data_IF_274435214075
#
_entry.id   IF_274435214075
#
_cell.length_a   1.000
_cell.length_b   1.000
_cell.length_c   1.000
_cell.angle_alpha   90.00
_cell.angle_beta   90.00
_cell.angle_gamma   90.00
#
_symmetry.space_group_name_H-M   'P 1'
#
loop_
_entity.id
_entity.type
_entity.pdbx_description
1 polymer ?
#
# COMPACT_ATOMS: atom_id res chain seq x y z
N UNK A 1 -27.82 25.72 -19.77
CA UNK A 1 -26.64 26.06 -20.79
C UNK A 1 -27.46 25.13 -22.17
N UNK A 2 -27.15 25.75 -23.43
CA UNK A 2 -27.79 25.08 -24.62
C UNK A 2 -27.27 24.07 -24.92
N UNK A 3 -27.63 22.28 -25.20
CA UNK A 3 -26.85 21.20 -25.73
C UNK A 3 -26.26 21.68 -26.93
N UNK A 4 -25.15 21.48 -26.78
CA UNK A 4 -24.67 21.38 -28.53
C UNK A 4 -25.10 20.75 -29.19
N UNK A 5 -25.74 20.95 -30.61
CA UNK A 5 -26.31 19.59 -31.38
C UNK A 5 -25.14 18.70 -31.89
N UNK A 6 -25.33 17.68 -31.98
CA UNK A 6 -23.84 16.10 -32.22
C UNK A 6 -22.96 16.25 -33.24
N UNK A 7 -23.13 16.99 -34.10
CA UNK A 7 -22.39 17.50 -34.97
C UNK A 7 -21.31 18.25 -34.89
N UNK A 8 -22.02 19.50 -33.81
CA UNK A 8 -20.52 20.34 -33.35
C UNK A 8 -19.70 19.90 -32.60
N UNK A 9 -20.86 19.21 -31.66
CA UNK A 9 -20.23 18.12 -30.53
C UNK A 9 -18.92 17.40 -31.09
N UNK A 10 -18.59 16.22 -32.23
CA UNK A 10 -18.27 15.55 -32.89
C UNK A 10 -16.88 16.92 -33.58
N UNK A 11 -16.87 17.85 -34.16
CA UNK A 11 -16.02 18.71 -34.56
C UNK A 11 -15.42 19.45 -33.55
N UNK A 12 -15.80 19.75 -32.56
CA UNK A 12 -15.04 20.10 -31.00
C UNK A 12 -14.33 19.23 -30.75
N UNK A 13 -14.85 17.93 -30.84
CA UNK A 13 -14.17 17.00 -30.15
C UNK A 13 -12.77 16.75 -31.26
N UNK A 14 -13.15 16.49 -32.23
CA UNK A 14 -11.74 16.49 -33.50
C UNK A 14 -10.66 17.65 -33.39
N UNK A 15 -11.18 18.73 -33.18
CA UNK A 15 -10.27 19.70 -33.04
C UNK A 15 -9.64 19.73 -32.32
N UNK A 16 -10.22 19.32 -30.55
CA UNK A 16 -9.47 19.31 -29.57
C UNK A 16 -8.30 17.91 -29.44
N UNK A 17 -8.61 16.48 -30.00
CA UNK A 17 -8.22 15.99 -30.23
C UNK A 17 -6.86 16.06 -31.32
N UNK A 18 -6.75 16.38 -32.27
CA UNK A 18 -5.95 17.25 -33.40
C UNK A 18 -5.06 18.07 -32.58
N UNK A 19 -5.35 19.00 -31.75
CA UNK A 19 -4.01 20.10 -30.85
C UNK A 19 -3.67 19.31 -30.23
N UNK A 20 -4.11 18.40 -29.64
CA UNK A 20 -3.16 17.30 -28.87
C UNK A 20 -2.56 16.20 -29.32
N UNK A 21 -2.56 16.20 -30.58
CA UNK A 21 -1.30 15.57 -31.54
C UNK A 21 -1.88 14.14 -31.82
N UNK A 22 -3.40 13.97 -31.65
CA UNK A 22 -3.97 12.70 -32.25
C UNK A 22 -4.27 12.51 -33.61
N UNK A 23 -4.28 11.59 -34.19
CA UNK A 23 -4.69 11.57 -35.78
C UNK A 23 -5.80 9.97 -35.92
N UNK A 24 -7.12 10.89 -36.84
CA UNK A 24 -7.98 10.03 -36.50
C UNK A 24 -7.90 8.78 -37.82
N UNK A 25 -8.03 7.32 -37.40
CA UNK A 25 -7.88 6.36 -38.56
C UNK A 25 -9.12 5.96 -38.25
N UNK A 26 -9.79 5.77 -39.21
CA UNK A 26 -10.87 4.75 -40.08
C UNK A 26 -10.84 3.67 -40.53
N UNK A 27 -10.98 2.16 -39.35
CA UNK A 27 -11.10 1.08 -39.50
C UNK A 27 -12.41 0.44 -40.32
N UNK A 28 -12.53 -0.52 -41.20
CA UNK A 28 -13.88 -1.31 -41.43
C UNK A 28 -13.13 -2.45 -41.55
N UNK A 29 -14.58 -2.99 -40.19
CA UNK A 29 -14.49 -4.36 -39.50
C UNK A 29 -15.49 -5.07 -40.46
N UNK A 30 -15.25 -6.56 -41.18
CA UNK A 30 -15.95 -7.23 -41.82
C UNK A 30 -17.02 -8.47 -41.36
N UNK A 31 -16.43 -8.76 -39.90
CA UNK A 31 -16.69 -9.58 -39.25
C UNK A 31 -16.91 -9.63 -37.89
N UNK A 32 -17.59 -10.24 -37.05
CA UNK A 32 -17.11 -10.05 -35.15
C UNK A 32 -15.28 -9.88 -34.94
N UNK A 33 -14.74 -11.23 -35.42
CA UNK A 33 -13.51 -11.55 -35.77
C UNK A 33 -12.62 -10.25 -35.75
N UNK A 34 -13.11 -9.36 -36.90
CA UNK A 34 -12.27 -8.39 -37.31
C UNK A 34 -11.94 -7.01 -36.08
N UNK A 35 -13.82 -6.90 -35.54
CA UNK A 35 -13.80 -6.15 -34.45
C UNK A 35 -13.10 -6.68 -33.61
N UNK A 36 -12.92 -7.97 -32.66
CA UNK A 36 -12.56 -8.20 -31.74
C UNK A 36 -10.70 -8.07 -32.31
N UNK A 37 -9.71 -8.27 -32.96
CA UNK A 37 -8.64 -7.68 -33.38
C UNK A 37 -8.28 -6.00 -33.21
N UNK A 38 -8.91 -5.57 -34.06
CA UNK A 38 -9.77 -3.70 -33.76
C UNK A 38 -9.30 -3.82 -32.03
N UNK A 39 -10.46 -4.09 -31.58
CA UNK A 39 -10.09 -4.04 -29.94
C UNK A 39 -9.22 -4.22 -29.29
N UNK A 40 -8.34 -5.52 -29.57
CA UNK A 40 -7.12 -5.74 -28.81
C UNK A 40 -6.06 -5.30 -29.44
N UNK A 41 -5.93 -4.63 -30.61
CA UNK A 41 -4.75 -3.78 -31.13
C UNK A 41 -5.16 -2.35 -30.33
N UNK A 42 -6.04 -2.26 -30.30
CA UNK A 42 -6.36 -0.83 -29.16
C UNK A 42 -6.08 -1.09 -28.03
N UNK A 43 -6.24 -1.99 -27.70
CA UNK A 43 -5.91 -2.15 -25.91
C UNK A 43 -4.45 -2.25 -25.53
N UNK A 44 -3.50 -3.00 -26.76
CA UNK A 44 -2.55 -3.10 -26.61
C UNK A 44 -1.35 -1.40 -27.23
N UNK A 45 -2.26 -0.73 -27.84
CA UNK A 45 -1.06 0.13 -28.33
C UNK A 45 -1.48 1.44 -26.69
N UNK A 46 -2.78 1.48 -26.45
CA UNK A 46 -3.03 1.93 -25.06
C UNK A 46 -2.19 1.58 -23.75
N UNK A 47 -2.16 0.54 -23.79
CA UNK A 47 -1.06 -0.05 -22.99
C UNK A 47 0.26 0.34 -22.96
N UNK A 48 1.13 -0.18 -24.28
CA UNK A 48 2.39 0.56 -24.65
C UNK A 48 2.27 2.44 -24.44
N UNK A 49 1.42 3.00 -24.96
CA UNK A 49 1.79 4.23 -23.98
C UNK A 49 1.53 4.91 -23.05
N UNK A 50 0.18 4.02 -22.10
CA UNK A 50 0.45 4.35 -20.63
C UNK A 50 2.31 4.10 -19.84
N UNK A 51 2.78 2.65 -20.67
CA UNK A 51 3.62 2.48 -20.09
C UNK A 51 4.94 3.55 -20.00
N UNK A 52 4.58 4.11 -21.52
CA UNK A 52 5.49 4.99 -21.64
C UNK A 52 5.67 6.84 -21.02
N UNK A 53 4.71 6.68 -20.58
CA UNK A 53 4.33 8.26 -20.06
C UNK A 53 5.10 8.10 -18.55
N UNK A 54 6.07 9.09 -18.09
CA UNK A 54 6.63 9.24 -17.03
C UNK A 54 5.85 9.29 -15.67
N UNK A 55 4.38 9.82 -16.16
CA UNK A 55 3.48 9.56 -14.90
C UNK A 55 3.18 8.49 -14.58
N UNK A 56 3.50 7.49 -15.08
CA UNK A 56 3.29 5.95 -15.00
C UNK A 56 4.05 5.45 -13.64
N UNK A 57 5.11 6.33 -13.73
CA UNK A 57 6.24 5.87 -12.30
C UNK A 57 5.63 6.11 -11.19
N UNK A 58 5.20 7.02 -11.20
CA UNK A 58 5.01 8.19 -10.19
C UNK A 58 3.76 7.34 -9.32
N UNK A 59 2.80 6.45 -9.96
CA UNK A 59 1.87 5.40 -9.80
C UNK A 59 2.23 4.41 -8.26
N UNK A 60 1.90 4.20 -7.24
CA UNK A 60 2.28 3.08 -6.57
C UNK A 60 1.38 2.11 -7.50
N UNK A 61 2.50 0.61 -7.77
CA UNK A 61 1.94 -0.52 -8.45
C UNK A 61 0.38 -1.26 -8.56
N UNK A 62 -0.05 -0.93 -7.60
CA UNK A 62 -1.68 -1.10 -7.58
C UNK A 62 -2.71 -0.39 -7.86
N UNK A 63 -2.01 0.52 -7.43
CA UNK A 63 -3.06 2.20 -8.36
C UNK A 63 -2.59 2.08 -10.02
N UNK A 64 -1.17 2.00 -10.84
CA UNK A 64 -1.12 1.86 -11.68
C UNK A 64 -1.80 0.35 -12.55
N UNK A 65 -1.98 -0.58 -12.20
CA UNK A 65 -2.57 -1.69 -12.44
C UNK A 65 -4.16 -1.01 -12.49
N UNK A 66 -4.82 -0.27 -11.48
CA UNK A 66 -5.92 0.10 -11.79
C UNK A 66 -6.22 1.02 -12.44
N UNK A 67 -5.35 2.21 -12.94
CA UNK A 67 -5.53 3.08 -13.53
C UNK A 67 -5.29 2.47 -15.11
N UNK A 68 -4.55 1.54 -15.34
CA UNK A 68 -4.76 0.99 -17.12
C UNK A 68 -5.83 -0.19 -16.82
N UNK A 69 -6.70 -0.64 -16.17
CA UNK A 69 -8.05 -1.17 -15.98
C UNK A 69 -8.78 -0.25 -16.22
N UNK A 70 -9.08 1.19 -15.70
CA UNK A 70 -10.29 1.93 -16.01
C UNK A 70 -10.43 2.76 -17.43
N UNK A 71 -8.33 2.58 -17.70
CA UNK A 71 -8.62 3.38 -19.23
C UNK A 71 -9.08 2.51 -19.94
N UNK A 72 -9.16 1.18 -20.14
CA UNK A 72 -9.52 -0.02 -20.99
C UNK A 72 -10.48 0.01 -20.49
N UNK A 73 -11.73 0.31 -19.97
CA UNK A 73 -12.97 0.44 -19.41
C UNK A 73 -13.72 1.77 -20.05
N UNK A 74 -12.81 2.45 -20.72
CA UNK A 74 -13.94 3.93 -21.45
C UNK A 74 -14.79 3.53 -22.03
N UNK A 75 -16.00 4.31 -21.87
CA UNK A 75 -17.44 4.08 -22.71
C UNK A 75 -17.78 2.30 -22.36
N UNK A 76 -17.31 1.75 -21.44
CA UNK A 76 -17.64 0.49 -21.21
C UNK A 76 -19.43 0.67 -20.48
N UNK A 77 -20.17 -0.17 -21.13
CA UNK A 77 -21.48 -0.24 -20.30
C UNK A 77 -21.69 -0.79 -19.34
N UNK A 78 -20.79 -0.84 -18.52
CA UNK A 78 -20.91 -0.92 -17.09
C UNK A 78 -20.92 0.26 -16.25
N UNK A 79 -20.66 0.83 -16.60
CA UNK A 79 -20.58 3.12 -16.25
C UNK A 79 -21.65 3.55 -16.92
N UNK A 80 -22.56 4.06 -16.18
CA UNK A 80 -23.45 5.27 -16.71
C UNK A 80 -22.90 6.56 -17.53
N UNK A 81 -21.32 6.70 -17.20
CA UNK A 81 -20.87 7.56 -17.56
C UNK A 81 -19.80 6.92 -18.44
N UNK A 82 -19.19 7.60 -19.50
CA UNK A 82 -17.94 7.48 -20.49
C UNK A 82 -16.61 7.26 -19.48
N UNK A 83 -16.74 8.04 -18.75
CA UNK A 83 -15.63 8.13 -17.72
C UNK A 83 -15.87 7.55 -16.21
N UNK A 84 -16.48 6.98 -16.03
CA UNK A 84 -17.00 6.34 -14.75
C UNK A 84 -16.13 5.13 -14.21
N UNK A 85 -15.29 4.78 -15.07
CA UNK A 85 -14.25 3.79 -14.30
C UNK A 85 -13.25 4.77 -13.91
N UNK A 86 -12.64 5.86 -14.58
CA UNK A 86 -11.65 7.12 -13.85
C UNK A 86 -11.91 7.79 -12.85
N UNK A 87 -13.59 8.14 -12.79
CA UNK A 87 -13.86 9.04 -11.80
C UNK A 87 -14.11 8.06 -10.22
N UNK A 88 -14.27 6.58 -10.66
CA UNK A 88 -14.07 5.98 -9.53
C UNK A 88 -13.21 5.95 -8.88
N UNK A 89 -11.86 5.39 -9.52
CA UNK A 89 -10.34 5.11 -9.02
C UNK A 89 -9.83 6.45 -8.35
N UNK A 90 -10.33 7.68 -8.94
CA UNK A 90 -10.05 8.75 -8.56
C UNK A 90 -10.87 9.13 -7.04
N UNK A 91 -12.14 8.34 -7.17
CA UNK A 91 -12.79 8.45 -5.56
C UNK A 91 -11.92 7.79 -4.70
N UNK A 92 -11.57 6.55 -5.51
CA UNK A 92 -11.17 5.36 -4.46
C UNK A 92 -9.28 5.74 -3.76
N UNK A 93 -9.15 6.66 -4.82
CA UNK A 93 -8.02 7.01 -4.40
C UNK A 93 -8.06 8.02 -3.04
N UNK A 94 -8.84 9.39 -3.60
CA UNK A 94 -9.69 10.25 -2.01
C UNK A 94 -10.28 9.72 -1.06
N UNK A 95 -10.70 9.17 -0.83
CA UNK A 95 -11.25 8.29 0.14
C UNK A 95 -10.37 6.98 0.70
N UNK A 96 -8.82 6.93 0.39
CA UNK A 96 -7.90 6.37 0.98
C UNK A 96 -6.85 6.97 1.18
N UNK A 97 -7.02 8.47 1.17
CA UNK A 97 -6.48 9.40 1.47
C UNK A 97 -4.56 9.68 0.06
N UNK A 98 -4.96 8.81 -0.65
CA UNK A 98 -3.55 8.61 -1.48
C UNK A 98 -3.71 10.19 -3.08
N UNK A 99 -3.38 11.13 -1.78
CA UNK A 99 -3.63 12.36 -2.86
C UNK A 99 -2.28 12.55 -4.08
N UNK A 100 -0.90 12.25 -3.63
CA UNK A 100 0.08 12.53 -4.59
C UNK A 100 -0.27 11.84 -6.02
N UNK A 101 -1.05 10.83 -6.00
CA UNK A 101 -1.34 9.85 -7.18
C UNK A 101 -2.30 10.27 -7.92
N UNK A 102 -3.35 11.15 -7.39
CA UNK A 102 -4.50 11.91 -8.15
C UNK A 102 -4.01 12.82 -9.59
N UNK A 103 -2.87 13.45 -9.68
CA UNK A 103 -2.19 14.25 -10.62
C UNK A 103 -1.69 13.30 -11.98
N UNK A 104 -1.04 12.43 -11.10
CA UNK A 104 -0.48 11.43 -12.43
C UNK A 104 -1.60 10.84 -13.17
N UNK A 105 -2.26 9.99 -12.35
CA UNK A 105 -3.56 9.40 -13.03
C UNK A 105 -4.43 10.33 -13.68
N UNK A 106 -4.44 11.84 -13.34
CA UNK A 106 -5.21 12.38 -14.30
C UNK A 106 -4.55 12.90 -15.94
N UNK A 107 -3.28 13.16 -15.64
CA UNK A 107 -1.96 13.47 -16.64
C UNK A 107 -2.05 12.16 -17.67
N UNK A 108 -2.27 10.83 -17.02
CA UNK A 108 -1.93 9.79 -17.93
C UNK A 108 -3.61 9.77 -18.54
N UNK A 109 -4.96 9.80 -17.97
CA UNK A 109 -6.09 10.08 -18.52
C UNK A 109 -5.94 11.38 -19.28
N UNK A 110 -5.43 12.24 -19.35
CA UNK A 110 -5.71 13.43 -20.05
C UNK A 110 -4.80 13.48 -21.43
N UNK A 111 -3.48 12.37 -21.14
CA UNK A 111 -2.70 12.00 -22.37
C UNK A 111 -3.91 11.15 -23.29
N UNK A 112 -4.45 10.45 -22.55
CA UNK A 112 -5.12 8.97 -23.56
C UNK A 112 -6.41 9.91 -24.08
N UNK A 113 -7.13 10.73 -23.60
CA UNK A 113 -8.70 10.90 -23.52
C UNK A 113 -9.20 12.46 -23.27
N UNK A 114 -8.06 13.53 -23.83
CA UNK A 114 -8.22 14.71 -23.68
C UNK A 114 -9.68 15.30 -24.19
N UNK A 115 -10.72 15.09 -24.75
CA UNK A 115 -11.64 15.40 -24.96
C UNK A 115 -12.79 14.78 -23.92
N UNK A 116 -12.12 14.41 -23.03
CA UNK A 116 -13.48 13.93 -21.50
C UNK A 116 -12.66 14.38 -20.30
N UNK A 117 -11.57 15.00 -20.67
CA UNK A 117 -10.68 15.26 -19.55
C UNK A 117 -11.89 16.02 -18.31
N UNK A 118 -12.71 16.79 -19.33
CA UNK A 118 -13.45 18.39 -18.56
C UNK A 118 -14.38 17.31 -17.74
N UNK A 119 -15.31 16.30 -18.21
CA UNK A 119 -16.22 15.51 -17.02
C UNK A 119 -15.38 15.04 -15.60
N UNK A 120 -13.97 14.76 -16.09
CA UNK A 120 -13.57 14.18 -14.61
C UNK A 120 -13.13 15.34 -13.76
N UNK A 121 -12.74 16.46 -14.69
CA UNK A 121 -12.41 17.68 -13.55
C UNK A 121 -13.82 18.16 -12.71
N UNK A 122 -14.41 17.91 -13.47
CA UNK A 122 -15.95 18.72 -13.03
C UNK A 122 -16.42 18.21 -11.45
N UNK A 123 -15.78 16.58 -11.36
CA UNK A 123 -16.31 15.90 -10.81
C UNK A 123 -15.50 16.02 -9.24
N UNK A 124 -14.03 16.91 -9.15
CA UNK A 124 -12.77 16.95 -8.08
C UNK A 124 -13.63 18.00 -7.17
N UNK A 125 -13.93 18.91 -7.09
CA UNK A 125 -14.71 20.18 -6.10
C UNK A 125 -15.84 18.47 -4.98
N UNK A 126 -16.48 17.65 -5.30
CA UNK A 126 -17.08 17.22 -4.61
C UNK A 126 -16.27 16.01 -3.82
N UNK A 127 -15.66 15.71 -4.59
CA UNK A 127 -14.14 14.49 -4.20
C UNK A 127 -13.89 15.03 -2.68
N UNK A 128 -12.98 16.38 -3.35
CA UNK A 128 -12.18 17.03 -1.92
C UNK A 128 -13.00 17.55 -0.73
N UNK A 129 -14.44 17.67 -1.33
CA UNK A 129 -15.14 18.28 -0.17
C UNK A 129 -15.49 17.25 1.01
N UNK A 130 -15.91 15.59 0.19
CA UNK A 130 -15.88 14.47 0.58
C UNK A 130 -14.71 14.41 1.67
N UNK A 131 -14.10 14.13 1.00
CA UNK A 131 -12.16 13.69 1.90
C UNK A 131 -12.00 15.14 3.05
N UNK A 132 -12.28 16.41 2.69
CA UNK A 132 -12.22 16.87 3.70
C UNK A 132 -13.43 16.99 4.90
N UNK A 133 -14.70 16.55 4.67
CA UNK A 133 -15.18 16.09 5.60
C UNK A 133 -14.90 14.71 6.51
N UNK A 134 -13.90 13.71 6.08
CA UNK A 134 -13.94 12.27 6.61
C UNK A 134 -12.82 12.98 7.73
N UNK A 135 -11.75 13.57 7.77
CA UNK A 135 -10.53 14.23 8.01
C UNK A 135 -10.53 15.42 9.07
N UNK A 136 -12.11 16.29 8.87
CA UNK A 136 -12.04 17.27 9.53
C UNK A 136 -13.33 17.53 9.87
N UNK A 137 -14.07 18.07 11.15
CA UNK A 137 -15.08 18.87 11.56
C UNK A 137 -16.09 19.14 10.29
N UNK A 138 -17.09 18.44 9.99
CA UNK A 138 -17.81 18.96 8.86
C UNK A 138 -18.30 20.29 8.77
N UNK A 139 -18.26 20.63 10.25
CA UNK A 139 -19.24 22.39 10.05
C UNK A 139 -17.87 23.30 9.45
N UNK A 140 -16.62 22.81 10.34
CA UNK A 140 -15.50 23.67 9.67
C UNK A 140 -15.14 23.80 8.21
N UNK A 141 -15.64 22.62 7.48
CA UNK A 141 -15.42 22.54 6.49
C UNK A 141 -16.38 23.22 5.51
N UNK A 142 -17.67 23.13 5.96
CA UNK A 142 -19.02 23.95 5.21
C UNK A 142 -18.33 26.14 5.34
N UNK A 143 -17.66 25.72 6.44
CA UNK A 143 -17.95 27.48 7.28
C UNK A 143 -16.56 27.90 6.34
N UNK A 144 -15.52 27.00 5.85
CA UNK A 144 -14.28 27.32 5.68
C UNK A 144 -14.68 27.34 3.44
N UNK A 145 -15.62 26.31 3.20
CA UNK A 145 -16.26 26.55 1.66
C UNK A 145 -17.11 27.51 1.44
N UNK A 146 -18.03 28.47 2.33
CA UNK A 146 -18.96 29.49 2.37
C UNK A 146 -17.83 30.65 2.55
N UNK A 147 -17.02 30.98 2.88
CA UNK A 147 -15.92 31.66 3.03
C UNK A 147 -14.84 31.80 1.95
N UNK A 148 -14.61 30.81 0.78
CA UNK A 148 -14.19 30.78 -0.28
C UNK A 148 -14.40 30.33 -2.08
N UNK A 149 -15.50 30.74 -1.56
CA UNK A 149 -16.68 30.48 -2.93
C UNK A 149 -16.08 29.64 -4.32
N UNK A 150 -15.06 30.43 -4.88
CA UNK A 150 -14.24 30.28 -5.90
C UNK A 150 -13.37 28.73 -5.62
N UNK A 151 -13.22 28.12 -4.43
CA UNK A 151 -12.49 26.83 -4.12
C UNK A 151 -12.48 25.73 -4.95
N UNK A 152 -13.65 25.27 -5.81
CA UNK A 152 -13.88 24.46 -6.74
C UNK A 152 -13.24 24.59 -8.04
N UNK A 153 -13.36 26.00 -8.33
CA UNK A 153 -12.47 26.48 -9.54
C UNK A 153 -10.55 26.17 -9.20
N UNK A 154 -10.61 26.60 -8.20
CA UNK A 154 -9.23 26.55 -7.87
C UNK A 154 -8.71 25.21 -7.37
N UNK A 155 -9.65 24.26 -7.07
CA UNK A 155 -8.86 22.46 -7.02
C UNK A 155 -8.49 22.64 -8.81
N UNK A 156 -9.91 22.30 -9.43
CA UNK A 156 -9.60 22.08 -10.97
C UNK A 156 -8.79 23.00 -11.76
N UNK A 157 -8.41 23.64 -11.29
CA UNK A 157 -6.82 24.25 -11.83
C UNK A 157 -5.48 24.06 -11.78
N UNK A 158 -5.71 23.75 -9.71
CA UNK A 158 -4.28 22.80 -9.58
C UNK A 158 -3.85 21.56 -9.73
N UNK A 159 -4.65 21.13 -10.25
CA UNK A 159 -5.19 19.41 -10.76
C UNK A 159 -4.63 19.82 -12.17
N UNK A 160 -4.84 20.65 -13.37
CA UNK A 160 -4.43 20.90 -14.29
C UNK A 160 -3.04 21.13 -13.99
N UNK A 161 -2.78 22.52 -13.37
CA UNK A 161 -0.75 22.95 -13.15
C UNK A 161 -0.33 21.86 -12.19
N UNK A 162 -0.76 20.81 -11.69
CA UNK A 162 -0.35 19.82 -11.18
C UNK A 162 0.29 20.16 -9.69
N UNK A 163 -0.29 21.26 -9.23
CA UNK A 163 -0.14 21.87 -7.80
C UNK A 163 -1.26 21.29 -6.60
N UNK A 164 -2.35 20.35 -7.05
CA UNK A 164 -3.44 20.03 -6.38
C UNK A 164 -2.72 19.57 -4.80
N UNK A 165 -1.43 18.85 -4.46
CA UNK A 165 -1.20 18.57 -3.40
C UNK A 165 -1.02 20.22 -2.70
N UNK A 166 -0.48 20.60 -2.59
CA UNK A 166 -0.04 22.15 -2.37
C UNK A 166 -1.42 22.89 -2.16
N UNK A 167 -2.19 23.15 -2.66
CA UNK A 167 -3.67 23.60 -2.59
C UNK A 167 -4.59 22.38 -1.20
N UNK A 168 -4.33 21.23 -1.79
CA UNK A 168 -5.33 20.36 -0.59
C UNK A 168 -4.09 20.42 0.50
N UNK A 169 -3.39 20.68 0.67
CA UNK A 169 -2.37 21.02 2.25
C UNK A 169 -2.77 22.32 2.65
N UNK A 170 -3.10 23.02 1.90
CA UNK A 170 -3.55 24.45 2.52
C UNK A 170 -4.86 24.30 3.20
N UNK A 171 -6.01 24.00 2.25
CA UNK A 171 -7.03 23.75 2.90
C UNK A 171 -7.14 22.70 4.06
N UNK A 172 -6.83 21.56 3.82
CA UNK A 172 -6.58 20.33 5.05
C UNK A 172 -6.11 21.23 6.36
N UNK A 173 -4.90 22.26 6.19
CA UNK A 173 -4.15 23.59 7.60
C UNK A 173 -5.80 24.11 7.94
N UNK A 174 -6.01 24.56 7.19
CA UNK A 174 -7.33 25.72 7.34
C UNK A 174 -8.60 25.09 8.21
N UNK A 175 -8.82 23.98 7.82
CA UNK A 175 -10.04 22.76 8.07
C UNK A 175 -9.43 22.52 9.68
N UNK A 176 -8.58 22.13 9.86
CA UNK A 176 -7.75 21.35 11.25
C UNK A 176 -7.94 20.10 10.49
N UNK A 177 -7.30 19.68 9.86
CA UNK A 177 -7.91 18.25 9.54
C UNK A 177 -6.31 17.47 9.46
N UNK A 178 -5.50 18.14 9.97
CA UNK A 178 -3.92 17.99 10.31
C UNK A 178 -3.34 17.83 11.54
N UNK A 179 -3.53 17.23 12.06
CA UNK A 179 -2.92 16.59 13.51
C UNK A 179 -1.60 15.36 13.29
N UNK A 180 -0.67 16.07 14.12
CA UNK A 180 0.82 15.68 14.16
C UNK A 180 0.51 14.47 15.38
N UNK A 181 0.84 12.94 14.51
CA UNK A 181 1.24 11.78 15.36
C UNK A 181 2.54 11.63 16.27
N UNK A 182 2.22 12.48 17.56
CA UNK A 182 3.28 12.26 18.27
C UNK A 182 3.79 11.50 19.00
N UNK A 183 3.11 10.28 19.20
CA UNK A 183 3.32 9.01 19.79
C UNK A 183 4.19 7.98 18.63
N UNK A 184 3.82 8.02 17.51
CA UNK A 184 4.55 7.54 16.23
C UNK A 184 6.17 8.56 16.11
N UNK A 185 6.08 9.95 15.87
CA UNK A 185 7.48 10.72 16.45
C UNK A 185 8.30 10.01 17.36
N UNK A 186 7.52 10.14 18.65
CA UNK A 186 8.61 9.44 19.43
C UNK A 186 8.88 7.91 18.97
N UNK A 187 8.09 7.20 18.89
CA UNK A 187 8.36 5.77 18.67
C UNK A 187 9.84 5.56 17.35
N UNK A 188 9.49 6.63 16.78
CA UNK A 188 10.20 6.58 15.24
C UNK A 188 11.83 6.43 15.11
N UNK A 189 12.03 7.57 16.22
CA UNK A 189 13.35 8.08 17.21
C UNK A 189 13.64 7.35 18.13
N UNK A 190 13.18 6.94 18.84
CA UNK A 190 13.62 5.64 19.59
C UNK A 190 13.79 3.75 19.17
N UNK A 191 13.09 3.97 17.85
CA UNK A 191 13.32 2.97 17.35
C UNK A 191 15.12 3.15 16.26
N UNK A 192 15.58 4.33 16.08
CA UNK A 192 16.52 4.88 16.05
C UNK A 192 17.54 4.45 16.73
N UNK A 193 17.47 5.45 17.70
CA UNK A 193 18.52 5.80 18.79
C UNK A 193 18.94 3.99 19.98
N UNK A 194 17.86 3.09 19.43
CA UNK A 194 17.99 1.43 20.30
C UNK A 194 18.62 0.96 19.58
N UNK A 195 19.01 1.03 18.00
CA UNK A 195 19.59 0.24 17.45
C UNK A 195 21.18 0.09 17.22
N UNK A 196 21.43 -1.03 17.30
CA UNK A 196 23.29 -0.94 17.68
C UNK A 196 23.34 -1.67 16.28
N UNK A 197 25.25 -1.35 15.79
CA UNK A 197 25.58 -1.90 14.64
C UNK A 197 25.48 -1.73 13.51
N UNK A 198 24.80 -0.32 13.27
CA UNK A 198 24.01 0.17 12.26
C UNK A 198 25.07 1.32 11.19
N UNK A 199 25.61 1.05 10.25
CA UNK A 199 26.87 1.94 10.13
C UNK A 199 26.16 3.95 10.00
N UNK A 200 27.69 4.75 9.63
CA UNK A 200 27.62 5.51 9.87
C UNK A 200 26.27 6.58 8.18
N UNK A 201 26.78 6.23 7.32
CA UNK A 201 25.87 6.41 6.75
C UNK A 201 24.40 6.60 6.78
N UNK A 202 23.51 4.84 6.77
CA UNK A 202 22.48 4.56 7.49
C UNK A 202 21.88 5.59 8.07
N UNK A 203 22.75 6.29 9.86
CA UNK A 203 22.26 6.69 10.65
C UNK A 203 22.24 8.02 10.37
N UNK A 204 22.99 8.46 9.24
CA UNK A 204 22.64 9.95 8.47
C UNK A 204 21.70 10.25 7.66
N UNK A 205 20.99 8.61 6.88
CA UNK A 205 20.06 8.74 6.18
C UNK A 205 18.70 8.98 6.77
N UNK A 206 18.64 8.02 7.98
CA UNK A 206 17.70 7.96 9.24
C UNK A 206 17.66 9.56 9.83
N UNK A 207 18.30 10.17 10.06
CA UNK A 207 18.13 11.46 10.90
C UNK A 207 17.30 12.44 9.63
N UNK A 208 17.99 11.70 8.42
CA UNK A 208 17.14 12.81 7.40
C UNK A 208 15.68 12.99 7.00
N UNK A 209 15.37 11.19 7.10
CA UNK A 209 13.89 10.82 7.17
C UNK A 209 13.25 11.35 8.62
N UNK A 210 13.77 11.26 9.92
CA UNK A 210 13.01 11.70 11.45
C UNK A 210 13.24 13.38 11.03
N UNK A 211 13.94 14.02 10.39
CA UNK A 211 13.62 15.34 10.13
C UNK A 211 12.35 15.88 9.27
N UNK A 212 11.88 14.92 8.19
CA UNK A 212 10.80 15.58 7.92
C UNK A 212 9.85 14.73 8.37
N UNK A 213 9.91 13.44 9.26
CA UNK A 213 8.65 13.10 9.99
C UNK A 213 7.61 13.58 10.11
N UNK A 214 7.72 14.75 11.19
CA UNK A 214 6.15 15.79 11.40
C UNK A 214 5.42 16.34 10.31
N UNK A 215 6.22 16.05 9.17
CA UNK A 215 5.09 16.44 7.52
C UNK A 215 4.98 15.26 7.20
N UNK A 216 5.58 14.22 7.30
CA UNK A 216 5.12 13.07 6.84
C UNK A 216 4.03 12.50 7.49
N UNK A 217 3.81 12.48 9.18
CA UNK A 217 3.02 11.19 9.93
C UNK A 217 1.50 12.44 10.00
N UNK A 218 1.12 13.14 9.48
CA UNK A 218 0.14 13.86 9.00
C UNK A 218 -0.65 13.62 8.28
N UNK A 219 0.45 12.54 7.20
CA UNK A 219 -0.55 11.80 5.85
C UNK A 219 -0.31 10.49 6.48
N UNK A 220 -1.67 9.95 5.40
CA UNK A 220 -1.73 8.28 5.12
C UNK A 220 -0.49 7.58 5.03
N UNK A 221 -0.13 6.49 5.73
CA UNK A 221 1.03 5.57 5.30
C UNK A 221 0.75 5.20 4.15
N UNK A 222 -0.52 4.82 3.38
CA UNK A 222 -0.71 4.22 2.04
C UNK A 222 -0.56 5.18 0.91
N UNK A 223 0.27 6.82 1.40
CA UNK A 223 0.25 7.58 0.56
C UNK A 223 1.80 7.44 -0.15
N UNK A 224 1.32 7.02 -1.57
CA UNK A 224 2.87 7.21 -2.19
C UNK A 224 3.90 7.88 -3.10
N UNK A 225 4.51 8.27 -1.78
CA UNK A 225 5.05 9.56 -2.47
C UNK A 225 6.96 9.10 -1.42
N UNK A 226 7.66 10.12 -2.01
CA UNK A 226 9.01 9.65 -1.41
C UNK A 226 9.02 9.75 0.03
N UNK A 227 8.26 10.74 0.62
CA UNK A 227 8.59 11.06 2.14
C UNK A 227 7.93 9.75 2.94
N UNK A 228 6.98 9.11 2.61
CA UNK A 228 6.07 8.45 3.10
C UNK A 228 7.00 7.07 2.89
N UNK A 229 7.38 6.69 1.51
CA UNK A 229 8.21 5.51 1.07
C UNK A 229 9.31 5.76 1.83
N UNK A 230 10.10 6.82 2.17
CA UNK A 230 10.88 6.85 3.02
C UNK A 230 10.82 6.58 4.34
N UNK A 231 9.92 6.97 5.05
CA UNK A 231 9.20 6.76 6.49
C UNK A 231 8.85 4.87 6.39
N UNK A 232 8.22 4.78 5.51
CA UNK A 232 7.93 3.22 5.40
C UNK A 232 8.89 2.28 5.71
N UNK A 233 10.29 2.72 4.44
CA UNK A 233 11.55 2.07 4.67
C UNK A 233 12.40 2.27 6.12
N UNK A 234 12.31 3.23 6.38
CA UNK A 234 12.70 3.08 7.98
C UNK A 234 12.59 2.44 8.92
N UNK A 235 11.17 2.13 8.99
CA UNK A 235 10.27 1.02 9.81
C UNK A 235 10.60 -0.02 9.83
N UNK A 236 10.07 -0.67 8.73
CA UNK A 236 10.94 -1.62 8.05
C UNK A 236 12.30 -2.20 8.43
N UNK A 237 13.64 -1.14 7.73
CA UNK A 237 15.08 -1.60 7.78
C UNK A 237 15.15 -1.80 9.34
N UNK A 238 15.17 -0.86 10.44
CA UNK A 238 15.29 -1.02 12.23
C UNK A 238 14.69 -2.43 12.73
N UNK A 239 13.47 -2.89 11.98
CA UNK A 239 12.54 -3.67 13.18
C UNK A 239 14.12 -5.43 11.94
N UNK A 240 14.13 -5.07 10.65
CA UNK A 240 14.65 -6.18 10.64
C UNK A 240 16.07 -6.35 10.79
N UNK A 241 17.00 -5.01 11.02
CA UNK A 241 18.31 -4.71 11.73
C UNK A 241 18.47 -5.75 13.32
N UNK A 242 17.25 -5.38 13.93
CA UNK A 242 16.77 -5.84 14.85
C UNK A 242 16.77 -7.10 15.05
N UNK A 243 15.74 -7.96 14.12
CA UNK A 243 15.58 -9.14 14.77
C UNK A 243 16.90 -10.39 13.16
N UNK A 244 17.54 -9.84 12.68
CA UNK A 244 18.79 -9.99 12.38
C UNK A 244 19.64 -10.15 13.03
N UNK A 245 19.72 -9.57 13.99
CA UNK A 245 20.63 -9.54 15.65
C UNK A 245 20.62 -10.41 16.69
N UNK A 246 19.11 -10.57 16.47
CA UNK A 246 18.25 -11.65 17.33
C UNK A 246 18.62 -12.70 16.93
N UNK A 247 18.17 -13.41 15.70
CA UNK A 247 17.74 -14.61 15.08
C UNK A 247 18.54 -15.05 14.02
N UNK A 248 19.88 -14.01 13.35
CA UNK A 248 20.48 -14.45 12.36
C UNK A 248 19.72 -13.47 10.84
N UNK A 249 20.92 -14.29 9.89
CA UNK A 249 20.88 -12.79 8.87
C UNK A 249 19.64 -12.77 8.11
N UNK A 250 19.00 -12.59 7.12
CA UNK A 250 17.52 -12.69 5.89
C UNK A 250 18.55 -13.63 4.96
N UNK A 251 17.77 -14.72 4.57
CA UNK A 251 18.20 -15.46 3.90
C UNK A 251 18.11 -15.36 2.32
N UNK A 252 16.96 -14.10 1.64
CA UNK A 252 17.08 -13.20 0.52
C UNK A 252 16.84 -11.76 0.66
N UNK A 253 18.00 -11.34 1.54
CA UNK A 253 17.90 -9.96 1.96
C UNK A 253 18.37 -9.19 0.41
N UNK A 254 19.15 -9.37 -0.36
CA UNK A 254 19.44 -8.69 -1.87
C UNK A 254 18.35 -8.78 -2.70
N UNK A 255 17.56 -9.64 -2.81
CA UNK A 255 16.21 -9.82 -3.19
C UNK A 255 14.91 -9.57 -2.96
N UNK A 256 14.90 -8.61 -1.79
CA UNK A 256 13.63 -8.46 -1.01
C UNK A 256 13.53 -6.89 -1.09
N UNK A 257 12.58 -6.62 -1.41
CA UNK A 257 12.03 -5.26 -1.70
C UNK A 257 11.63 -4.11 -0.51
N UNK A 258 12.72 -3.92 -0.16
CA UNK A 258 12.36 -2.81 1.31
C UNK A 258 11.41 -1.73 1.92
N UNK A 259 10.57 -1.20 0.54
CA UNK A 259 9.53 -0.48 0.75
C UNK A 259 8.40 -0.96 1.30
N UNK A 260 7.82 -1.52 2.64
CA UNK A 260 6.27 -2.07 2.65
C UNK A 260 5.21 -1.07 1.47
N UNK A 261 4.36 -1.91 0.84
CA UNK A 261 3.52 -1.49 0.40
C UNK A 261 2.07 -1.91 0.52
N UNK A 262 1.04 -1.23 0.14
CA UNK A 262 -0.43 -1.84 0.10
C UNK A 262 -1.01 -2.51 -0.75
N UNK A 263 -1.71 -3.42 -0.79
CA UNK A 263 -2.60 -3.73 -1.69
C UNK A 263 -4.00 -4.22 -1.81
N UNK A 264 -4.85 -3.29 -1.74
CA UNK A 264 -6.75 -3.85 -1.77
C UNK A 264 -7.09 -5.02 -2.56
N UNK A 265 -6.38 -5.17 -3.55
CA UNK A 265 -6.62 -6.65 -3.87
C UNK A 265 -7.02 -7.93 -2.93
N UNK A 266 -5.29 -7.81 -1.93
CA UNK A 266 -5.40 -8.98 -1.13
C UNK A 266 -6.40 -9.39 -0.92
N UNK A 267 -7.14 -8.61 0.30
CA UNK A 267 -8.49 -8.19 1.66
C UNK A 267 -9.55 -8.99 0.27
N UNK A 268 -9.58 -8.41 -0.91
CA UNK A 268 -11.02 -8.63 -1.77
C UNK A 268 -10.77 -10.26 -1.85
N UNK A 269 -9.49 -11.02 -2.01
CA UNK A 269 -9.78 -11.79 -2.36
C UNK A 269 -9.68 -13.44 -1.27
N UNK A 270 -10.15 -12.33 0.29
CA UNK A 270 -10.00 -12.85 1.42
C UNK A 270 -8.41 -13.46 2.05
N UNK A 271 -7.41 -13.11 1.40
CA UNK A 271 -5.98 -13.26 1.89
C UNK A 271 -5.72 -13.00 3.13
N UNK A 272 -5.15 -13.15 4.62
CA UNK A 272 -4.35 -12.26 5.10
C UNK A 272 -3.83 -10.94 4.54
N UNK A 273 -4.34 -9.77 5.08
CA UNK A 273 -4.19 -8.67 5.22
C UNK A 273 -2.79 -8.12 5.07
N UNK A 274 -2.03 -9.02 6.34
CA UNK A 274 -0.81 -8.56 5.95
C UNK A 274 0.24 -9.50 5.62
N UNK A 275 0.91 -9.63 5.11
CA UNK A 275 2.13 -10.64 4.36
C UNK A 275 2.56 -10.66 3.13
N UNK A 276 3.85 -11.77 2.75
CA UNK A 276 4.85 -11.78 1.93
C UNK A 276 4.04 -11.91 0.44
N UNK A 277 4.48 -11.16 -0.44
CA UNK A 277 4.39 -11.43 -1.75
C UNK A 277 5.80 -11.82 -2.86
N UNK A 278 5.04 -11.75 -3.59
CA UNK A 278 6.26 -12.44 -4.76
C UNK A 278 5.85 -11.25 -5.90
N UNK A 279 7.03 -10.59 -6.78
CA UNK A 279 6.36 -9.99 -7.77
C UNK A 279 6.31 -11.40 -8.80
N UNK A 280 5.96 -11.02 -9.75
CA UNK A 280 5.34 -12.16 -11.37
C UNK A 280 6.32 -11.24 -12.13
N UNK A 281 6.34 -11.75 -13.46
CA UNK A 281 7.41 -11.98 -14.20
C UNK A 281 7.12 -10.21 -15.12
N UNK A 282 6.13 -9.66 -15.08
CA UNK A 282 5.53 -9.27 -15.78
C UNK A 282 5.67 -7.23 -15.45
N UNK A 283 5.95 -7.74 -13.73
CA UNK A 283 6.32 -6.42 -12.73
C UNK A 283 7.43 -6.09 -13.00
N UNK A 284 7.66 -4.68 -13.43
CA UNK A 284 8.82 -4.19 -12.95
C UNK A 284 9.99 -4.14 -12.24
N UNK A 285 9.52 -4.55 -10.73
CA UNK A 285 10.55 -5.21 -9.45
C UNK A 285 10.92 -6.53 -9.92
N UNK A 286 10.30 -7.26 -10.66
CA UNK A 286 10.35 -8.52 -10.79
C UNK A 286 11.71 -8.96 -11.14
N UNK A 287 11.86 -7.54 -11.70
CA UNK A 287 13.56 -7.58 -12.69
C UNK A 287 15.02 -7.77 -11.22
N UNK A 288 14.72 -6.59 -10.33
CA UNK A 288 15.16 -6.49 -8.99
C UNK A 288 14.81 -7.22 -7.67
N UNK A 289 13.88 -7.74 -7.77
CA UNK A 289 13.21 -8.13 -6.22
C UNK A 289 12.20 -9.40 -6.61
N UNK A 290 12.68 -10.53 -5.76
CA UNK A 290 11.56 -11.60 -5.57
C UNK A 290 10.24 -11.52 -4.31
N UNK A 291 11.00 -11.00 -3.73
CA UNK A 291 9.93 -10.69 -2.10
C UNK A 291 9.49 -8.93 -1.86
N UNK A 292 8.08 -9.13 -1.64
CA UNK A 292 7.85 -7.81 -0.72
C UNK A 292 7.28 -7.77 0.39
N UNK A 293 6.80 -7.05 1.14
CA UNK A 293 6.38 -6.96 2.25
C UNK A 293 4.76 -6.18 1.91
N UNK A 294 3.55 -6.48 1.80
CA UNK A 294 2.46 -6.29 1.91
C UNK A 294 1.37 -5.92 2.47
N UNK A 295 1.11 -4.49 2.86
CA UNK A 295 0.52 -4.22 4.69
C UNK A 295 -1.06 -4.17 3.68
N UNK A 296 -1.71 -4.73 4.95
CA UNK A 296 -3.57 -4.43 4.79
C UNK A 296 -3.87 -3.32 4.32
N UNK A 297 -4.79 -3.27 3.50
CA UNK A 297 -5.30 -2.06 3.15
C UNK A 297 -6.26 -1.07 3.89
N UNK A 298 -6.77 -1.78 5.22
CA UNK A 298 -7.48 -1.57 6.19
C UNK A 298 -6.20 -0.28 7.03
N UNK A 299 -5.20 -1.02 7.35
CA UNK A 299 -3.90 -0.61 8.35
C UNK A 299 -3.83 0.86 7.32
N UNK A 300 -4.79 2.22 7.92
CA UNK A 300 -4.10 3.42 7.44
C UNK A 300 -3.98 4.62 8.17
N UNK A 301 -3.75 3.49 9.81
CA UNK A 301 -2.74 4.87 10.73
C UNK A 301 -1.41 4.38 10.70
N UNK A 302 -0.49 5.29 11.04
CA UNK A 302 0.55 5.00 11.23
C UNK A 302 1.05 3.56 12.58
N UNK A 303 0.15 3.80 13.33
CA UNK A 303 0.46 2.11 14.88
C UNK A 303 0.44 1.47 14.10
N UNK A 304 -0.89 1.10 13.31
CA UNK A 304 -1.42 0.35 12.69
C UNK A 304 -0.42 -0.68 11.66
N UNK A 305 0.11 0.30 11.18
CA UNK A 305 1.42 0.38 10.02
C UNK A 305 2.40 -0.24 10.69
N UNK A 306 2.75 0.19 11.56
CA UNK A 306 4.13 -0.02 12.33
C UNK A 306 3.73 -1.33 13.01
N UNK A 307 2.66 -1.74 13.57
CA UNK A 307 2.39 -3.05 14.08
C UNK A 307 2.21 -4.31 12.67
N UNK A 308 1.66 -4.04 11.81
CA UNK A 308 1.66 -5.04 10.78
C UNK A 308 3.01 -5.34 10.11
N UNK A 309 3.77 -3.78 9.99
CA UNK A 309 5.15 -4.37 9.78
C UNK A 309 6.04 -5.37 10.36
N UNK A 310 6.09 -5.26 12.05
CA UNK A 310 6.71 -5.65 12.44
C UNK A 310 6.16 -7.20 12.28
N UNK A 311 4.91 -7.29 12.23
CA UNK A 311 4.54 -8.14 12.39
C UNK A 311 5.21 -9.49 10.94
N UNK A 312 4.98 -8.55 9.68
CA UNK A 312 5.86 -8.82 8.54
C UNK A 312 7.02 -8.95 8.21
N UNK A 313 7.73 -8.12 9.26
CA UNK A 313 9.13 -8.35 8.90
C UNK A 313 9.93 -9.71 9.70
N UNK A 314 9.16 -10.53 10.14
CA UNK A 314 9.46 -11.99 10.77
C UNK A 314 9.19 -12.83 9.54
N UNK A 315 8.18 -12.73 9.15
CA UNK A 315 8.36 -13.52 7.46
C UNK A 315 9.34 -13.11 6.62
N UNK A 316 10.02 -11.98 6.81
CA UNK A 316 10.82 -11.55 5.57
C UNK A 316 12.11 -12.02 6.58
N UNK A 317 12.66 -12.66 7.26
CA UNK A 317 13.77 -13.34 7.82
C UNK A 317 13.85 -14.82 6.35
N UNK A 318 13.10 -15.15 5.91
CA UNK A 318 13.11 -16.32 5.64
C UNK A 318 11.51 -16.40 4.78
N UNK A 319 11.51 -15.58 3.49
CA UNK A 319 10.41 -15.38 2.90
C UNK A 319 9.77 -16.59 1.67
N UNK A 320 8.94 -17.44 2.14
CA UNK A 320 8.26 -18.30 1.41
C UNK A 320 6.99 -18.03 0.42
N UNK A 321 6.65 -17.95 -0.46
CA UNK A 321 5.62 -18.82 -1.25
C UNK A 321 5.30 -19.83 -1.41
N UNK A 322 3.27 -20.08 -1.49
CA UNK A 322 2.98 -21.37 -2.18
C UNK A 322 2.63 -20.70 -3.56
N UNK A 323 3.15 -21.13 -4.93
CA UNK A 323 2.59 -20.73 -5.95
C UNK A 323 1.44 -20.98 -6.92
N UNK A 324 0.99 -22.30 -5.96
CA UNK A 324 -0.14 -22.87 -6.17
C UNK A 324 -1.10 -22.79 -4.43
N UNK A 325 -2.12 -22.87 -4.32
CA UNK A 325 -2.63 -22.85 -2.66
C UNK A 325 -1.91 -22.28 -1.79
N UNK A 326 -2.35 -22.84 -0.39
CA UNK A 326 -2.01 -21.93 0.86
C UNK A 326 -0.54 -22.64 1.10
N UNK A 327 0.38 -21.51 1.41
CA UNK A 327 1.45 -22.17 2.13
C UNK A 327 1.55 -22.69 3.40
N UNK A 328 1.92 -23.71 3.53
CA UNK A 328 1.87 -25.10 4.82
C UNK A 328 3.48 -23.94 5.47
N UNK A 329 3.03 -23.92 6.68
CA UNK A 329 3.86 -23.14 7.35
C UNK A 329 3.96 -23.45 9.03
N UNK A 330 4.75 -24.05 9.50
CA UNK A 330 4.92 -24.46 10.96
C UNK A 330 4.03 -23.21 12.06
N UNK A 331 3.06 -23.46 12.57
CA UNK A 331 1.97 -22.64 13.18
C UNK A 331 3.22 -21.84 14.38
N UNK A 332 4.64 -22.22 14.54
CA UNK A 332 5.55 -21.12 15.20
C UNK A 332 6.07 -20.31 14.54
N UNK A 333 5.87 -20.12 13.04
CA UNK A 333 6.01 -18.58 12.41
C UNK A 333 5.40 -17.66 12.72
N UNK A 334 3.73 -17.79 12.66
CA UNK A 334 2.56 -17.13 13.00
C UNK A 334 2.91 -16.79 14.30
N UNK A 335 3.02 -17.43 15.31
CA UNK A 335 3.47 -17.10 16.81
C UNK A 335 4.56 -16.02 17.23
N UNK A 336 5.69 -16.67 16.38
CA UNK A 336 6.52 -15.79 16.39
C UNK A 336 6.38 -14.03 15.37
N UNK A 337 5.51 -13.92 14.60
CA UNK A 337 5.29 -12.91 13.96
C UNK A 337 4.76 -12.34 15.27
N UNK A 338 3.73 -12.57 15.59
CA UNK A 338 2.75 -11.84 16.62
C UNK A 338 3.51 -11.31 17.83
N UNK A 339 4.29 -12.47 18.34
CA UNK A 339 5.43 -12.36 19.56
C UNK A 339 6.10 -11.14 19.59
N UNK A 340 6.98 -10.65 18.49
CA UNK A 340 8.05 -10.11 18.03
C UNK A 340 6.71 -8.37 17.51
N UNK A 341 5.43 -8.80 16.85
CA UNK A 341 4.90 -7.54 17.21
C UNK A 341 4.23 -6.85 18.25
N UNK A 342 4.07 -7.69 19.26
CA UNK A 342 3.38 -7.05 21.06
C UNK A 342 4.12 -6.58 21.33
N UNK A 343 5.82 -7.36 21.03
CA UNK A 343 7.28 -6.83 21.89
C UNK A 343 7.75 -5.41 21.43
N UNK A 344 7.15 -4.92 20.25
CA UNK A 344 7.21 -3.80 19.29
C UNK A 344 6.69 -2.49 20.08
N UNK A 345 5.19 -3.56 20.14
CA UNK A 345 4.01 -2.53 20.29
C UNK A 345 4.20 -1.92 21.80
N UNK A 346 4.17 -2.81 22.52
CA UNK A 346 4.88 -2.88 24.20
C UNK A 346 6.25 -1.75 24.32
N UNK A 347 7.06 -1.78 23.88
CA UNK A 347 8.06 -1.23 23.99
C UNK A 347 8.25 0.02 22.94
N UNK A 348 7.71 0.34 21.86
CA UNK A 348 7.73 1.63 21.35
C UNK A 348 6.16 2.41 21.54
N UNK A 349 4.95 1.86 21.83
CA UNK A 349 4.00 2.27 21.63
C UNK A 349 2.47 2.18 22.61
N UNK A 350 3.06 1.86 23.97
CA UNK A 350 2.50 1.28 25.17
C UNK A 350 1.05 1.68 25.32
N UNK A 351 0.79 3.12 24.55
CA UNK A 351 -0.21 3.67 24.87
C UNK A 351 -1.47 2.83 24.02
N UNK A 352 -0.75 2.78 22.90
CA UNK A 352 -1.74 1.88 21.82
C UNK A 352 -2.58 0.57 22.36
N UNK A 353 -4.23 0.39 22.05
CA UNK A 353 -4.64 -0.48 22.29
C UNK A 353 -4.55 -1.58 21.06
N UNK A 354 -4.90 -2.64 21.54
CA UNK A 354 -4.35 -3.70 20.77
C UNK A 354 -5.52 -4.01 19.24
N UNK A 355 -6.93 -3.48 19.64
CA UNK A 355 -7.81 -3.57 18.94
C UNK A 355 -7.86 -2.63 18.07
N UNK A 356 -6.79 -1.51 18.07
CA UNK A 356 -6.30 -0.64 17.07
C UNK A 356 -5.95 -1.56 16.14
N UNK A 357 -4.50 -2.19 16.48
CA UNK A 357 -3.78 -2.68 15.61
C UNK A 357 -4.61 -4.17 15.19
N UNK A 358 -5.57 -4.01 15.32
CA UNK A 358 -6.17 -6.02 14.93
C UNK A 358 -4.97 -6.84 15.70
N UNK A 359 -4.59 -6.54 16.93
CA UNK A 359 -3.77 -7.51 17.40
C UNK A 359 -4.60 -8.41 17.71
N UNK A 360 -4.08 -9.90 17.52
CA UNK A 360 -5.18 -11.61 17.65
C UNK A 360 -5.34 -11.89 19.19
N UNK A 361 -4.37 -11.12 19.82
CA UNK A 361 -3.83 -11.24 21.40
C UNK A 361 -5.09 -11.26 22.43
N UNK A 362 -5.39 -12.09 23.10
CA UNK A 362 -6.98 -12.35 23.78
C UNK A 362 -8.10 -12.57 22.61
N UNK A 363 -7.87 -13.38 21.91
CA UNK A 363 -9.24 -13.46 20.97
C UNK A 363 -9.41 -15.18 21.44
N UNK A 364 -8.45 -15.87 21.84
CA UNK A 364 -8.57 -17.37 21.87
C UNK A 364 -8.42 -17.97 20.75
N UNK A 365 -8.36 -17.08 19.41
CA UNK A 365 -8.16 -18.23 18.33
C UNK A 365 -6.81 -18.62 17.71
N UNK A 366 -6.59 -19.67 16.92
CA UNK A 366 -5.49 -19.89 15.91
C UNK A 366 -4.01 -18.90 16.51
N UNK A 367 -3.89 -18.31 15.84
CA UNK A 367 -3.16 -16.69 16.32
C UNK A 367 -2.88 -16.91 17.89
N UNK A 368 -3.81 -16.55 18.32
CA UNK A 368 -3.66 -16.21 20.12
C UNK A 368 -3.11 -17.38 21.06
N UNK A 369 -3.51 -18.71 20.24
CA UNK A 369 -2.50 -20.02 21.01
C UNK A 369 -1.36 -20.00 20.33
N UNK A 370 -0.55 -19.95 18.89
CA UNK A 370 0.71 -19.66 18.61
C UNK A 370 1.06 -19.14 19.38
N UNK A 371 1.08 -17.52 19.69
CA UNK A 371 1.70 -16.47 20.35
C UNK A 371 1.70 -16.89 21.73
N UNK A 372 0.58 -17.60 22.51
CA UNK A 372 0.86 -18.35 24.12
C UNK A 372 1.99 -18.88 23.87
N UNK A 373 1.94 -19.62 23.16
CA UNK A 373 2.99 -21.14 23.52
C UNK A 373 4.49 -20.23 22.83
N UNK A 374 4.61 -19.78 21.84
CA UNK A 374 5.86 -19.25 21.00
C UNK A 374 6.61 -18.44 22.02
N UNK A 375 5.82 -17.37 22.61
CA UNK A 375 6.17 -16.39 23.62
C UNK A 375 7.08 -16.84 24.88
N UNK A 376 6.90 -18.38 25.25
CA UNK A 376 7.34 -18.78 26.16
C UNK A 376 9.22 -19.21 25.96
N UNK A 377 9.58 -19.34 24.61
CA UNK A 377 10.89 -19.45 24.16
C UNK A 377 11.84 -18.82 24.50
N UNK A 378 13.05 -18.74 24.78
CA UNK A 378 13.69 -17.12 24.81
C UNK A 378 14.68 -17.08 23.62
N UNK A 379 14.93 -16.15 23.53
CA UNK A 379 15.75 -15.56 21.99
C UNK A 379 16.53 -16.41 21.54
N UNK A 380 17.73 -16.82 22.32
CA UNK A 380 18.82 -17.63 21.75
C UNK A 380 18.13 -18.84 21.79
N UNK A 381 17.56 -19.60 22.37
CA UNK A 381 16.71 -21.00 21.58
C UNK A 381 15.67 -20.48 20.23
N UNK A 382 14.91 -19.74 19.83
CA UNK A 382 14.47 -19.37 18.60
C UNK A 382 15.53 -19.39 17.78
N UNK A 383 16.93 -18.54 18.11
CA UNK A 383 18.13 -18.39 17.33
C UNK A 383 18.26 -19.92 16.66
N UNK A 384 18.65 -20.49 17.87
CA UNK A 384 18.90 -22.00 17.51
C UNK A 384 17.92 -22.91 16.50
N UNK A 385 16.76 -22.55 17.03
CA UNK A 385 15.79 -23.40 16.20
C UNK A 385 15.89 -23.31 14.42
N UNK A 386 15.92 -22.11 14.25
CA UNK A 386 16.82 -21.39 13.25
C UNK A 386 17.87 -21.84 12.42
N UNK A 387 18.89 -22.02 13.35
CA UNK A 387 20.04 -22.56 13.01
C UNK A 387 19.86 -23.73 12.50
N UNK A 388 19.17 -24.80 13.55
CA UNK A 388 18.55 -25.96 12.87
C UNK A 388 17.72 -26.14 12.07
N UNK A 389 16.91 -25.49 11.86
CA UNK A 389 15.26 -26.14 10.47
C UNK A 389 15.53 -24.89 9.81
N UNK A 390 16.61 -23.65 9.49
CA UNK A 390 16.77 -22.92 8.33
C UNK A 390 15.44 -21.95 8.91
N UNK A 391 14.36 -22.08 9.47
CA UNK A 391 13.41 -21.12 9.13
C UNK A 391 12.21 -20.83 10.47
N UNK A 392 11.94 -20.52 10.52
CA UNK A 392 10.64 -20.45 12.11
C UNK A 392 9.27 -21.31 11.05
N UNK A 393 9.20 -21.76 9.90
CA UNK A 393 8.16 -21.88 9.11
C UNK A 393 8.30 -23.63 8.39
N UNK A 394 9.54 -23.86 8.88
CA UNK A 394 9.53 -25.34 8.18
C UNK A 394 10.54 -26.12 9.48
N UNK A 395 9.53 -26.58 10.42
CA UNK A 395 9.69 -27.22 11.14
C UNK A 395 10.04 -28.59 10.59
N UNK A 396 10.79 -29.19 9.77
CA UNK A 396 10.82 -31.11 9.25
C UNK A 396 11.09 -32.13 9.89
N UNK A 397 11.34 -31.98 11.60
CA UNK A 397 12.00 -33.08 12.14
C UNK A 397 10.64 -32.19 13.69
N UNK A 398 9.35 -32.98 14.19
CA UNK A 398 9.01 -32.61 15.53
C UNK A 398 9.34 -33.27 16.22
N UNK A 399 10.16 -34.19 16.20
CA UNK A 399 10.99 -34.84 17.69
C UNK A 399 11.91 -34.08 17.80
N UNK A 400 13.00 -33.49 17.07
CA UNK A 400 14.03 -32.97 17.17
C UNK A 400 13.58 -31.50 17.94
N UNK A 401 12.33 -30.90 17.53
CA UNK A 401 11.89 -29.65 17.95
C UNK A 401 11.33 -29.88 19.54
N UNK A 402 10.75 -30.70 19.87
CA UNK A 402 9.93 -31.05 21.01
C UNK A 402 11.14 -31.40 21.89
N UNK A 403 12.07 -31.89 21.92
CA UNK A 403 13.53 -32.05 22.61
C UNK A 403 14.22 -30.73 23.25
N UNK A 404 14.46 -29.83 21.80
CA UNK A 404 14.94 -28.07 21.98
C UNK A 404 14.55 -27.40 22.84
N UNK A 405 12.87 -27.73 23.31
CA UNK A 405 12.18 -27.03 23.74
C UNK A 405 11.39 -27.46 24.72
N UNK A 406 11.51 -28.90 25.51
CA UNK A 406 11.34 -29.56 26.24
C UNK A 406 11.05 -28.88 28.21
N UNK A 407 11.97 -27.69 28.11
CA UNK A 407 11.90 -27.06 28.95
C UNK A 407 11.63 -25.95 29.26
N UNK A 408 10.72 -25.25 27.91
CA UNK A 408 9.67 -24.49 27.80
C UNK A 408 8.78 -24.60 28.02
N UNK A 409 7.88 -25.41 26.88
CA UNK A 409 6.86 -26.10 26.17
C UNK A 409 6.51 -27.08 26.80
N UNK A 410 5.18 -27.54 27.15
CA UNK A 410 4.27 -28.71 27.03
C UNK A 410 4.52 -29.49 25.87
N UNK A 411 4.17 -30.84 26.27
CA UNK A 411 4.05 -31.65 25.18
C UNK A 411 2.99 -31.25 23.86
N UNK A 412 2.02 -30.87 24.05
CA UNK A 412 1.07 -30.23 23.47
C UNK A 412 1.30 -28.96 22.63
N UNK A 413 1.72 -27.88 23.37
CA UNK A 413 2.58 -26.65 22.74
C UNK A 413 3.26 -27.02 21.89
N UNK A 414 4.45 -27.86 22.21
CA UNK A 414 5.55 -28.22 20.83
C UNK A 414 5.06 -28.79 19.95
N UNK A 415 3.75 -29.80 19.98
CA UNK A 415 3.45 -30.29 19.25
C UNK A 415 2.51 -29.04 18.10
N UNK A 416 1.44 -28.22 18.53
CA UNK A 416 0.98 -27.73 17.81
C UNK A 416 1.98 -26.52 17.32
N UNK A 417 3.16 -25.94 18.00
CA UNK A 417 3.98 -24.73 17.26
C UNK A 417 4.83 -25.68 16.20
N UNK A 418 5.08 -26.79 15.95
CA UNK A 418 5.44 -27.74 15.29
C UNK A 418 4.22 -28.45 13.92
N UNK A 419 3.19 -27.93 14.22
CA UNK A 419 2.42 -28.27 12.74
C UNK A 419 2.00 -27.53 12.37
N UNK A 420 1.19 -27.66 10.70
CA UNK A 420 0.87 -26.92 9.77
C UNK A 420 -0.30 -25.99 10.35
N UNK A 421 -0.03 -24.57 10.19
CA UNK A 421 -0.76 -23.73 10.65
C UNK A 421 -1.82 -23.71 9.61
N UNK A 422 -3.31 -23.43 10.40
CA UNK A 422 -4.51 -23.52 9.69
C UNK A 422 -4.60 -21.94 10.07
N UNK A 423 -5.68 -21.35 9.00
CA UNK A 423 -5.84 -19.85 8.85
C UNK A 423 -7.77 -20.12 9.80
N UNK A 424 -8.15 -21.38 9.58
CA UNK A 424 -9.29 -21.32 10.21
C UNK A 424 -9.95 -21.16 11.61
#
# INVERSE_FOLDING_TARGET
>A
MNAKSSPERGRVNREIAQKSGFTEIKLIARSDQDIQEIENMRYEQLQRFIQQQPENAQLAPPVRRAVQEALALKGSSQYVTTHGAMSRIITTMMDHGMTAQVVPAVRIYSACFPTSLSYVLKSFPGKVHNYLCRHANASSVVAWTERHPNWGDRIITSVLDGTFDGVLYQMRTAVGAMTLNQPVLTMLRRLKDDARGINAGAQEQAQQILDKAPETLIQSPRQWDADCNALRAFILYFLLADLEKRYGDMACGERTFQIPFYEWQRELAEMPATGIVSFKDDSELAKEYDYGLCIGWRYDQWEQFFYQVALGAVYLLNPRIAPVGTLKISALEPGMAIRYAEEMLGKYLPYTGRALVDSPVGTGNMFDRAYRAARKLPDNLLRQIREEFGSFGSITDPVRFADMTSDFLTPDEARLLSSDFRYS
#
